data_IF_518004271508
#
_entry.id   IF_518004271508
#
_cell.length_a   1.000
_cell.length_b   1.000
_cell.length_c   1.000
_cell.angle_alpha   90.00
_cell.angle_beta   90.00
_cell.angle_gamma   90.00
#
_symmetry.space_group_name_H-M   'P 1'
#
loop_
_entity.id
_entity.type
_entity.pdbx_description
1 polymer ?
#
# COMPACT_ATOMS: atom_id res chain seq x y z
N UNK A 1 -37.29 -19.49 25.62
CA UNK A 1 -35.38 -19.43 25.34
C UNK A 1 -35.21 -19.07 24.48
N UNK A 2 -34.27 -18.37 24.84
CA UNK A 2 -33.23 -17.50 23.25
C UNK A 2 -32.84 -18.45 22.03
N UNK A 3 -33.02 -18.21 20.78
CA UNK A 3 -32.79 -19.09 19.98
C UNK A 3 -30.80 -19.24 20.46
N UNK A 4 -30.74 -20.55 19.50
CA UNK A 4 -29.12 -20.98 19.75
C UNK A 4 -28.13 -20.45 18.93
N UNK A 5 -27.63 -19.93 18.99
CA UNK A 5 -26.81 -18.96 18.41
C UNK A 5 -26.14 -19.77 16.94
N UNK A 6 -26.60 -19.32 16.05
CA UNK A 6 -25.62 -20.04 14.78
C UNK A 6 -24.31 -20.03 14.53
N UNK A 7 -23.43 -20.76 14.62
CA UNK A 7 -22.40 -21.07 14.25
C UNK A 7 -21.93 -20.39 12.97
N UNK A 8 -21.49 -19.13 13.35
CA UNK A 8 -20.76 -18.20 12.02
C UNK A 8 -19.23 -18.82 12.30
N UNK A 9 -19.37 -19.09 11.03
CA UNK A 9 -17.84 -19.79 10.44
C UNK A 9 -16.37 -18.35 10.56
N UNK A 10 -16.40 -18.24 11.88
CA UNK A 10 -15.43 -17.02 12.38
C UNK A 10 -13.83 -17.18 11.45
N UNK A 11 -13.36 -18.11 10.70
CA UNK A 11 -12.12 -18.45 10.09
C UNK A 11 -12.28 -17.56 9.18
N UNK A 12 -12.73 -17.29 8.27
CA UNK A 12 -13.27 -16.51 6.91
C UNK A 12 -13.02 -14.99 7.43
N UNK A 13 -13.75 -14.36 8.65
CA UNK A 13 -13.65 -13.04 9.05
C UNK A 13 -12.22 -13.06 10.09
N UNK A 14 -11.60 -13.83 10.35
CA UNK A 14 -10.41 -13.93 10.86
C UNK A 14 -9.25 -13.49 9.90
N UNK A 15 -9.02 -14.44 8.41
CA UNK A 15 -8.34 -14.25 7.48
C UNK A 15 -8.65 -13.21 6.91
N UNK A 16 -9.90 -12.59 6.77
CA UNK A 16 -10.21 -10.94 6.23
C UNK A 16 -9.68 -9.41 6.94
N UNK A 17 -10.32 -9.70 8.36
CA UNK A 17 -9.34 -9.17 9.32
C UNK A 17 -7.90 -8.71 9.20
N UNK A 18 -7.22 -10.06 9.29
CA UNK A 18 -5.71 -10.47 9.47
C UNK A 18 -5.42 -9.32 7.81
N UNK A 19 -5.93 -9.81 6.77
CA UNK A 19 -5.38 -8.91 5.46
C UNK A 19 -5.16 -7.38 5.63
N UNK A 20 -6.79 -7.22 6.09
CA UNK A 20 -6.59 -5.93 6.41
C UNK A 20 -6.05 -5.10 7.35
N UNK A 21 -5.25 -6.14 8.41
CA UNK A 21 -5.05 -4.93 9.67
C UNK A 21 -3.38 -4.95 9.59
N UNK A 22 -2.81 -5.34 8.29
CA UNK A 22 -1.47 -6.09 8.04
C UNK A 22 -0.96 -4.56 8.30
N UNK A 23 -0.13 -4.63 9.36
CA UNK A 23 0.85 -3.60 9.21
C UNK A 23 2.56 -2.94 8.82
N UNK A 24 2.57 -4.26 8.23
CA UNK A 24 4.41 -4.78 8.26
C UNK A 24 5.04 -3.62 8.76
N UNK A 25 6.72 -4.27 8.67
CA UNK A 25 7.54 -4.09 9.62
C UNK A 25 8.43 -2.50 9.11
N UNK A 26 8.40 -1.43 10.11
CA UNK A 26 8.91 -0.12 9.97
C UNK A 26 10.84 -0.62 9.95
N UNK A 27 10.90 -0.16 9.03
CA UNK A 27 12.76 0.43 9.16
C UNK A 27 12.93 1.37 8.78
N UNK A 28 13.88 2.29 9.85
CA UNK A 28 14.23 3.15 10.03
C UNK A 28 15.76 2.87 8.67
N UNK A 29 15.97 3.53 7.78
CA UNK A 29 17.34 3.32 7.05
C UNK A 29 17.26 3.95 5.83
N UNK A 30 18.14 5.12 5.91
CA UNK A 30 18.09 6.22 4.88
C UNK A 30 18.66 5.40 3.32
N UNK A 31 20.05 4.62 3.40
CA UNK A 31 20.31 3.86 2.87
C UNK A 31 19.56 2.94 1.91
N UNK A 32 18.98 2.19 2.77
CA UNK A 32 18.00 0.98 2.35
C UNK A 32 16.74 1.85 1.34
N UNK A 33 16.12 2.65 2.03
CA UNK A 33 15.32 3.49 1.20
C UNK A 33 15.81 4.41 0.05
N UNK A 34 16.88 4.85 0.11
CA UNK A 34 17.21 5.63 -1.28
C UNK A 34 18.04 4.22 -2.05
N UNK A 35 18.43 3.24 -1.69
CA UNK A 35 18.67 2.04 -2.91
C UNK A 35 17.36 1.87 -2.93
N UNK A 36 16.31 1.44 -2.68
CA UNK A 36 15.11 0.82 -3.22
C UNK A 36 13.91 2.00 -4.02
N UNK A 37 13.97 3.44 -3.69
CA UNK A 37 13.69 4.35 -4.04
C UNK A 37 13.67 4.97 -5.64
N UNK A 38 15.30 4.52 -5.72
CA UNK A 38 17.02 5.61 -6.39
C UNK A 38 16.66 7.05 -6.42
N UNK A 39 16.96 6.99 -4.28
CA UNK A 39 16.74 8.71 -3.77
C UNK A 39 15.82 9.44 -3.95
N UNK A 40 14.69 8.81 -4.77
CA UNK A 40 13.33 9.96 -4.68
C UNK A 40 12.36 9.78 -3.88
N UNK A 41 12.74 8.84 -2.96
CA UNK A 41 11.50 9.06 -2.06
C UNK A 41 11.85 9.05 -0.74
N UNK A 42 11.32 9.58 0.37
CA UNK A 42 10.92 9.64 1.91
C UNK A 42 10.99 8.41 2.69
N UNK A 43 10.12 7.68 1.89
CA UNK A 43 9.78 6.43 2.17
C UNK A 43 9.19 5.22 1.31
N UNK A 44 9.52 4.11 1.27
CA UNK A 44 9.22 2.98 -0.29
C UNK A 44 8.65 1.69 0.58
N UNK A 45 7.71 0.70 0.04
CA UNK A 45 7.19 -0.24 0.46
C UNK A 45 8.09 -1.23 -0.28
N UNK A 46 8.82 -2.28 0.32
CA UNK A 46 9.07 -3.45 -0.49
C UNK A 46 8.80 -4.95 1.16
N UNK A 47 7.44 -5.24 -0.01
CA UNK A 47 6.77 -6.30 1.16
C UNK A 47 7.55 -7.16 1.64
N UNK A 48 7.37 -7.78 2.86
CA UNK A 48 6.70 -7.25 3.84
C UNK A 48 6.79 -5.77 4.99
N UNK A 49 7.98 -5.11 4.32
CA UNK A 49 9.08 -4.21 5.11
C UNK A 49 8.50 -2.92 4.40
N UNK A 50 8.32 -1.78 5.17
CA UNK A 50 8.25 -0.70 4.99
C UNK A 50 9.76 0.46 5.34
N UNK A 51 10.37 0.51 4.27
CA UNK A 51 11.42 1.60 4.73
C UNK A 51 10.89 3.02 4.48
N UNK A 52 12.00 3.74 5.32
CA UNK A 52 11.94 5.06 5.68
C UNK A 52 13.60 5.64 6.16
N UNK A 53 13.51 7.40 5.09
CA UNK A 53 14.90 7.33 5.10
C UNK A 53 14.90 8.10 6.93
N UNK A 54 14.17 8.55 7.99
CA UNK A 54 14.25 8.93 9.31
C UNK A 54 13.51 8.57 10.41
N UNK A 55 13.67 8.52 11.59
CA UNK A 55 12.60 8.38 12.63
C UNK A 55 11.70 9.18 13.33
N UNK A 56 11.62 10.78 12.31
CA UNK A 56 10.76 11.86 12.14
C UNK A 56 9.49 11.24 11.28
N UNK A 57 10.38 10.63 10.31
CA UNK A 57 8.94 10.39 8.67
C UNK A 57 8.52 8.91 9.39
N UNK A 58 9.29 8.39 9.93
CA UNK A 58 8.27 6.77 11.06
C UNK A 58 7.32 7.53 11.87
N UNK A 59 7.67 8.52 12.41
CA UNK A 59 6.23 9.03 13.23
C UNK A 59 5.21 9.63 12.43
N UNK A 60 5.30 10.37 11.09
CA UNK A 60 4.25 10.69 10.14
C UNK A 60 3.30 9.60 9.95
N UNK A 61 2.09 9.61 10.38
CA UNK A 61 0.60 8.55 10.57
C UNK A 61 0.50 8.37 9.06
N UNK A 62 0.54 9.68 8.14
CA UNK A 62 0.02 9.97 6.86
C UNK A 62 0.90 9.42 6.30
N UNK A 63 1.87 9.44 6.11
CA UNK A 63 3.03 8.41 5.27
C UNK A 63 3.15 7.10 5.58
N UNK A 64 2.85 6.86 7.03
CA UNK A 64 2.97 5.20 7.31
C UNK A 64 1.67 4.57 6.70
N UNK A 65 0.73 5.40 6.75
CA UNK A 65 -0.98 4.98 5.99
C UNK A 65 -0.27 4.74 4.70
N UNK A 66 -0.28 5.92 3.98
CA UNK A 66 0.09 5.30 2.54
C UNK A 66 0.90 3.99 1.89
N UNK A 67 2.23 3.85 3.11
CA UNK A 67 3.24 2.52 2.48
C UNK A 67 2.32 1.44 3.01
N UNK A 68 1.59 1.65 3.82
CA UNK A 68 0.51 0.29 4.50
C UNK A 68 -0.49 0.49 3.27
N UNK A 69 -1.06 0.66 3.10
CA UNK A 69 -1.93 1.23 1.52
C UNK A 69 -0.98 0.49 0.39
N UNK A 70 0.45 0.43 0.09
CA UNK A 70 1.19 -0.42 -0.54
C UNK A 70 0.89 -2.02 -0.13
N UNK A 71 1.20 -2.34 1.37
CA UNK A 71 1.76 -3.58 1.17
C UNK A 71 0.47 -4.01 1.00
N UNK A 72 -0.79 -3.97 1.23
CA UNK A 72 -2.57 -4.18 1.31
C UNK A 72 -2.64 -4.15 -0.17
N UNK A 73 -2.03 -3.50 -1.15
CA UNK A 73 -2.33 -3.59 -2.63
C UNK A 73 -1.61 -4.58 -3.28
N UNK A 74 -0.23 -4.79 -2.27
CA UNK A 74 0.92 -5.99 -2.58
C UNK A 74 0.39 -7.52 -2.27
N UNK A 75 0.08 -7.59 -1.38
CA UNK A 75 -0.71 -8.55 -0.85
C UNK A 75 -2.06 -9.39 -1.64
N UNK A 76 -3.04 -8.40 -2.00
CA UNK A 76 -4.22 -8.42 -2.93
C UNK A 76 -3.74 -8.98 -4.25
N UNK A 77 -2.37 -8.53 -4.56
CA UNK A 77 -2.10 -8.83 -5.93
C UNK A 77 -0.87 -10.41 -5.74
N UNK A 78 -0.87 -10.83 -4.47
CA UNK A 78 0.13 -12.23 -4.24
C UNK A 78 1.58 -11.49 -4.69
N UNK A 79 1.92 -10.78 -4.49
CA UNK A 79 3.38 -9.51 -4.21
C UNK A 79 3.80 -9.53 -5.61
N UNK A 80 3.70 -10.81 -6.11
CA UNK A 80 5.13 -10.20 -7.80
C UNK A 80 3.72 -9.98 -8.71
N UNK A 81 2.89 -9.91 -9.07
CA UNK A 81 1.85 -9.62 -10.15
C UNK A 81 1.65 -7.95 -9.53
N UNK A 82 1.67 -7.92 -8.11
CA UNK A 82 1.71 -6.21 -8.17
C UNK A 82 3.13 -5.20 -8.85
N UNK A 83 4.39 -5.66 -8.58
CA UNK A 83 5.22 -4.88 -8.85
C UNK A 83 5.74 -5.09 -10.74
N UNK A 84 4.79 -5.89 -11.14
CA UNK A 84 4.47 -5.96 -12.61
C UNK A 84 3.77 -5.19 -12.72
N UNK A 85 2.66 -5.49 -12.41
CA UNK A 85 1.54 -4.08 -12.82
C UNK A 85 1.94 -2.60 -12.78
N UNK A 86 2.58 -2.30 -11.37
CA UNK A 86 3.18 -1.27 -11.10
C UNK A 86 3.99 -0.65 -11.86
N UNK A 87 5.29 -1.22 -12.48
CA UNK A 87 5.82 -1.23 -13.70
C UNK A 87 5.59 -0.77 -14.28
N UNK A 88 4.93 -1.70 -15.55
CA UNK A 88 4.33 -1.54 -16.46
C UNK A 88 3.00 -0.04 -16.73
N UNK A 89 2.59 -0.31 -15.66
CA UNK A 89 1.34 1.43 -15.43
C UNK A 89 2.42 2.34 -15.47
N UNK A 90 3.88 2.46 -14.80
CA UNK A 90 4.72 3.58 -14.87
C UNK A 90 4.92 3.51 -16.21
N UNK A 91 5.71 2.66 -17.07
CA UNK A 91 6.27 2.71 -18.33
C UNK A 91 5.27 3.60 -18.84
N UNK A 92 4.11 2.99 -19.13
CA UNK A 92 3.03 3.48 -20.26
C UNK A 92 2.85 5.34 -19.78
N UNK A 93 2.84 5.44 -18.56
CA UNK A 93 2.73 6.35 -18.07
C UNK A 93 3.33 7.53 -17.91
N UNK A 94 4.80 6.96 -18.11
CA UNK A 94 6.28 8.26 -18.52
C UNK A 94 6.20 8.25 -19.88
N UNK A 95 5.85 7.02 -20.31
CA UNK A 95 5.62 7.22 -22.40
C UNK A 95 4.46 8.54 -22.35
N UNK A 96 3.75 8.46 -22.22
CA UNK A 96 2.53 9.56 -21.78
C UNK A 96 3.01 11.24 -21.85
N UNK A 97 3.10 10.84 -20.24
CA UNK A 97 3.88 12.59 -19.71
C UNK A 97 4.89 12.81 -20.30
N UNK A 98 6.13 11.79 -20.17
CA UNK A 98 7.56 12.31 -20.49
C UNK A 98 7.90 12.95 -19.23
N UNK A 99 7.35 12.88 -18.20
CA UNK A 99 8.19 13.23 -16.79
C UNK A 99 8.21 12.32 -15.28
N UNK A 100 9.05 12.21 -15.03
CA UNK A 100 9.38 11.35 -13.93
C UNK A 100 7.96 11.16 -12.70
N UNK A 101 8.09 12.26 -11.87
CA UNK A 101 7.28 12.66 -11.15
C UNK A 101 6.03 12.53 -11.64
N UNK A 102 5.41 13.38 -12.89
CA UNK A 102 3.90 12.55 -13.03
C UNK A 102 3.48 11.45 -13.69
N UNK A 103 4.31 10.74 -14.39
CA UNK A 103 4.15 9.59 -14.37
C UNK A 103 3.90 8.39 -12.96
N UNK A 104 4.61 8.72 -12.14
CA UNK A 104 4.74 8.10 -10.39
C UNK A 104 3.22 8.56 -9.83
N UNK A 105 3.04 10.16 -10.17
CA UNK A 105 1.89 10.42 -8.92
C UNK A 105 0.52 9.91 -9.98
N UNK A 106 0.83 9.63 -11.35
CA UNK A 106 -0.34 9.12 -12.22
C UNK A 106 -0.84 7.63 -12.24
N UNK A 107 0.22 6.88 -11.23
CA UNK A 107 0.08 5.23 -11.36
C UNK A 107 -1.00 5.03 -10.60
N UNK A 108 -1.96 4.09 -10.76
CA UNK A 108 -3.21 4.18 -10.07
C UNK A 108 -3.25 3.88 -8.51
N UNK A 109 -2.20 2.86 -8.60
CA UNK A 109 -1.84 2.80 -6.85
C UNK A 109 -1.65 3.67 -5.83
N UNK A 110 -0.69 4.76 -6.85
CA UNK A 110 -0.05 5.63 -5.93
C UNK A 110 -1.22 6.62 -5.78
N UNK A 111 -2.28 6.90 -6.65
CA UNK A 111 -3.45 7.64 -6.83
C UNK A 111 -4.07 6.99 -5.50
N UNK A 112 -4.47 6.08 -5.18
CA UNK A 112 -5.57 5.32 -4.47
C UNK A 112 -4.71 5.73 -2.91
N UNK A 113 -3.15 5.78 -3.08
CA UNK A 113 -2.40 5.62 -1.93
C UNK A 113 -2.63 7.25 -0.62
N UNK A 114 -2.27 8.06 -2.27
CA UNK A 114 -2.11 9.20 -1.60
C UNK A 114 -3.83 10.33 -1.18
N UNK A 115 -4.96 9.66 -2.36
CA UNK A 115 -6.22 9.96 -1.74
C UNK A 115 -6.30 9.39 -0.27
N UNK A 116 -6.03 8.61 -0.07
CA UNK A 116 -6.55 7.89 1.34
C UNK A 116 -5.38 8.12 2.21
N UNK A 117 -4.26 8.20 2.15
CA UNK A 117 -3.45 8.37 3.37
C UNK A 117 -4.15 9.32 4.84
N UNK A 118 -4.70 9.90 4.00
CA UNK A 118 -5.56 11.05 5.67
C UNK A 118 -6.41 10.18 6.31
N UNK A 119 -7.16 9.14 5.19
CA UNK A 119 -7.87 8.21 6.56
C UNK A 119 -7.54 6.55 6.94
N UNK A 120 -6.93 7.28 8.13
CA UNK A 120 -6.49 6.05 8.86
C UNK A 120 -7.02 4.94 9.47
N UNK A 121 -7.96 5.21 9.10
CA UNK A 121 -8.94 3.71 8.83
C UNK A 121 -9.74 3.05 7.75
N UNK A 122 -9.14 4.00 6.58
CA UNK A 122 -9.63 3.26 4.99
C UNK A 122 -9.30 1.80 4.82
N UNK A 123 -7.96 1.03 5.59
CA UNK A 123 -7.68 -0.12 5.16
C UNK A 123 -8.58 -1.11 5.72
N UNK A 124 -10.06 -0.72 6.96
CA UNK A 124 -10.54 -1.59 7.46
C UNK A 124 -12.15 -1.51 6.32
N UNK A 125 -12.07 -0.56 5.48
CA UNK A 125 -12.98 -0.55 4.58
C UNK A 125 -12.70 -0.34 3.13
N UNK A 126 -11.28 -0.68 3.08
CA UNK A 126 -11.24 -0.91 1.49
C UNK A 126 -11.77 -1.90 0.82
N UNK A 127 -11.97 -1.84 -0.38
CA UNK A 127 -12.83 -2.90 -1.18
C UNK A 127 -11.74 -3.80 -2.22
N UNK A 128 -11.71 -4.90 -2.18
CA UNK A 128 -10.97 -5.81 -3.24
C UNK A 128 -10.70 -5.12 -4.52
N UNK A 129 -9.76 -4.87 -5.07
CA UNK A 129 -9.52 -3.96 -6.36
C UNK A 129 -9.79 -2.73 -6.58
N UNK A 130 -9.84 -1.56 -5.46
CA UNK A 130 -10.51 -0.23 -5.54
C UNK A 130 -9.24 0.48 -6.33
N UNK A 131 -8.00 0.45 -6.05
CA UNK A 131 -6.91 0.50 -7.37
C UNK A 131 -7.57 1.32 -8.69
N UNK A 132 -8.23 0.25 -9.00
CA UNK A 132 -8.83 0.43 -10.30
C UNK A 132 -9.99 1.47 -10.93
N UNK A 133 -10.13 1.90 -9.74
CA UNK A 133 -10.89 3.56 -9.44
C UNK A 133 -10.47 4.43 -10.26
N UNK A 134 -8.87 4.54 -9.89
CA UNK A 134 -7.97 5.64 -10.47
C UNK A 134 -7.18 5.64 -11.58
N UNK A 135 -7.49 4.20 -12.90
CA UNK A 135 -7.22 4.16 -13.81
C UNK A 135 -7.18 5.76 -14.82
#
# INVERSE_FOLDING_TARGET
MPPKPRNFDYGYLDLFNYFWSMKGKVIVSSFLTNLFSFGRASAVTVFPFIFVRNKVMSKDEHLINHERIHLVQALELLVLPFYLLYCVEFLIRFVYYRNVEDAYLNISFEREAYAQQSDLYYLRTRKIWNFRRYY
#
